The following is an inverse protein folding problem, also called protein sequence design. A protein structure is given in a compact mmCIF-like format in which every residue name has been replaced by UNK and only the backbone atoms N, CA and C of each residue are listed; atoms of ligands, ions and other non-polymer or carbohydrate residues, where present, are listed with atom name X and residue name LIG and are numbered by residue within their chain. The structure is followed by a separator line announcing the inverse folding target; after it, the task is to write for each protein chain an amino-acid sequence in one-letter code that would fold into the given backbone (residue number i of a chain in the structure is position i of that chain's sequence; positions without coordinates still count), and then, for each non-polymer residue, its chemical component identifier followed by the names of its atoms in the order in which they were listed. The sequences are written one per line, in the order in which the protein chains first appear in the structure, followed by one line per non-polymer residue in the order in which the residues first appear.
data_IF_446241692325
#
_entry.id   IF_446241692325
#
_cell.length_a   1.000
_cell.length_b   1.000
_cell.length_c   1.000
_cell.angle_alpha   90.00
_cell.angle_beta   90.00
_cell.angle_gamma   90.00
#
_symmetry.space_group_name_H-M   'P 1'
#
loop_
_entity.id
_entity.type
_entity.pdbx_description
1 polymer ?
#
# COMPACT_ATOMS: atom_id res chain seq x y z
N UNK A 1 -30.86 -0.84 -36.18
CA UNK A 1 -29.64 -1.53 -36.08
C UNK A 1 -28.54 -1.19 -35.48
N UNK A 2 -28.35 0.53 -35.59
CA UNK A 2 -27.48 1.48 -34.96
C UNK A 2 -27.43 0.98 -33.02
N UNK A 3 -28.71 0.89 -32.78
CA UNK A 3 -28.90 0.94 -31.24
C UNK A 3 -28.01 -0.69 -30.87
N UNK A 4 -27.94 -1.91 -31.16
CA UNK A 4 -28.06 -2.79 -30.71
C UNK A 4 -25.84 -2.86 -31.10
N UNK A 5 -25.53 -2.34 -32.05
CA UNK A 5 -24.24 -2.01 -31.75
C UNK A 5 -23.47 -1.50 -30.69
N UNK A 6 -24.74 -0.39 -30.47
CA UNK A 6 -23.98 0.50 -29.13
C UNK A 6 -24.15 0.07 -27.98
N UNK A 7 -25.20 -0.38 -27.76
CA UNK A 7 -25.54 -1.58 -26.30
C UNK A 7 -24.00 -2.75 -26.33
N UNK A 8 -23.92 -3.08 -27.05
CA UNK A 8 -22.67 -4.21 -27.07
C UNK A 8 -21.27 -3.64 -27.06
N UNK A 9 -21.29 -2.58 -27.90
CA UNK A 9 -20.01 -1.30 -27.42
C UNK A 9 -19.96 -1.32 -25.86
N UNK A 10 -21.18 -1.13 -25.53
CA UNK A 10 -20.89 -0.22 -23.76
C UNK A 10 -20.86 -1.25 -23.35
N UNK A 11 -21.59 -3.03 -22.91
CA UNK A 11 -20.82 -4.26 -22.68
C UNK A 11 -19.96 -4.27 -22.74
N UNK A 12 -19.15 -4.08 -23.38
CA UNK A 12 -17.65 -4.86 -24.16
C UNK A 12 -16.51 -3.42 -23.53
N UNK A 13 -16.97 -2.52 -23.24
CA UNK A 13 -16.32 -0.97 -22.38
C UNK A 13 -16.34 -1.42 -21.03
N UNK A 14 -17.34 -1.71 -20.38
CA UNK A 14 -17.49 -1.90 -19.51
C UNK A 14 -16.17 -3.09 -18.23
N UNK A 15 -16.86 -4.25 -19.31
CA UNK A 15 -15.88 -5.28 -19.37
C UNK A 15 -14.54 -5.28 -19.67
N UNK A 16 -13.70 -4.55 -20.38
CA UNK A 16 -12.43 -4.24 -20.31
C UNK A 16 -12.23 -3.62 -18.77
N UNK A 17 -12.66 -2.18 -18.35
CA UNK A 17 -12.28 -1.45 -16.95
C UNK A 17 -12.47 -2.39 -15.85
N UNK A 18 -13.23 -3.77 -15.90
CA UNK A 18 -12.68 -4.38 -14.72
C UNK A 18 -12.23 -5.21 -14.98
N UNK A 19 -11.59 -5.88 -15.98
CA UNK A 19 -10.42 -6.54 -16.51
C UNK A 19 -9.19 -5.63 -15.45
N UNK A 20 -8.78 -4.61 -16.29
CA UNK A 20 -7.68 -4.12 -15.49
C UNK A 20 -7.41 -3.73 -14.12
N UNK A 21 -8.78 -3.65 -13.50
CA UNK A 21 -8.61 -3.34 -11.97
C UNK A 21 -8.05 -4.28 -11.58
N UNK A 22 -7.47 -5.86 -11.54
CA UNK A 22 -7.22 -6.57 -10.99
C UNK A 22 -5.58 -6.61 -11.54
N UNK A 23 -4.97 -6.36 -12.42
CA UNK A 23 -4.02 -6.28 -12.74
C UNK A 23 -3.10 -5.26 -12.45
N UNK A 24 -4.04 -4.03 -12.53
CA UNK A 24 -3.19 -2.76 -11.71
C UNK A 24 -2.88 -2.79 -10.23
N UNK A 25 -3.47 -3.15 -9.27
CA UNK A 25 -3.39 -3.16 -7.88
C UNK A 25 -2.04 -4.16 -7.87
N UNK A 26 -1.89 -5.13 -8.80
CA UNK A 26 -0.95 -6.39 -8.44
C UNK A 26 0.36 -4.99 -8.86
N UNK A 27 0.59 -4.16 -9.87
CA UNK A 27 1.70 -3.76 -10.62
C UNK A 27 2.02 -2.50 -9.43
N UNK A 28 1.03 -2.16 -8.85
CA UNK A 28 0.94 -0.71 -7.70
C UNK A 28 1.68 -1.26 -7.10
N UNK A 29 1.45 -2.59 -6.09
CA UNK A 29 2.53 -3.18 -5.22
C UNK A 29 3.97 -3.42 -5.07
N UNK A 30 3.58 -4.20 -6.84
CA UNK A 30 5.19 -4.31 -6.76
C UNK A 30 5.78 -3.51 -7.21
N UNK A 31 5.52 -2.20 -7.46
CA UNK A 31 6.24 -0.92 -7.87
C UNK A 31 5.89 0.11 -6.73
N UNK A 32 5.38 -0.17 -5.01
CA UNK A 32 5.07 0.45 -4.21
C UNK A 32 6.31 1.58 -4.18
N UNK A 33 6.34 2.87 -4.37
CA UNK A 33 6.44 4.53 -3.97
C UNK A 33 6.27 5.47 -3.70
N UNK A 34 6.14 5.86 -2.46
CA UNK A 34 5.59 7.04 -2.04
C UNK A 34 6.45 8.31 -1.23
N UNK A 35 6.35 9.13 -2.40
CA UNK A 35 7.69 10.21 -1.96
C UNK A 35 6.49 11.51 -1.70
N UNK A 36 6.61 12.41 0.03
CA UNK A 36 6.23 13.68 0.44
C UNK A 36 7.07 13.90 0.94
N UNK A 37 7.57 14.98 -0.40
CA UNK A 37 8.49 15.56 0.04
C UNK A 37 8.33 17.25 0.52
N UNK A 38 8.82 17.51 1.35
CA UNK A 38 8.61 19.29 2.36
C UNK A 38 7.89 19.31 3.56
N UNK A 39 7.03 17.66 3.43
CA UNK A 39 5.97 17.44 4.39
C UNK A 39 6.86 17.44 5.60
N UNK A 40 6.11 17.72 7.24
CA UNK A 40 6.50 17.05 7.85
C UNK A 40 5.53 15.91 8.57
N UNK A 41 5.90 14.55 8.83
CA UNK A 41 5.26 13.52 8.83
C UNK A 41 5.53 12.85 10.48
N UNK A 42 4.79 12.22 10.85
CA UNK A 42 5.34 11.16 11.94
C UNK A 42 4.99 9.60 11.55
N UNK A 43 5.70 8.47 11.32
CA UNK A 43 5.70 7.68 10.72
C UNK A 43 5.54 6.50 12.33
N UNK A 44 4.64 5.80 12.37
CA UNK A 44 4.90 5.10 13.90
C UNK A 44 4.55 3.82 12.95
N UNK A 45 5.24 2.39 13.68
CA UNK A 45 5.13 1.25 13.68
C UNK A 45 4.54 0.57 14.86
N UNK A 46 3.32 -0.33 14.40
CA UNK A 46 2.78 -1.50 15.14
C UNK A 46 3.12 -2.33 14.54
N UNK A 47 2.57 -3.50 16.38
CA UNK A 47 2.91 -4.95 16.47
C UNK A 47 1.21 -5.39 15.91
N UNK A 48 1.38 -6.83 16.43
CA UNK A 48 0.19 -7.23 16.21
C UNK A 48 -1.15 -7.34 16.81
N UNK A 49 -1.03 -6.59 18.28
CA UNK A 49 -1.72 -5.97 19.33
C UNK A 49 -2.21 -4.57 19.17
N UNK A 50 -2.06 -3.63 17.74
CA UNK A 50 -2.37 -2.27 17.57
C UNK A 50 -0.78 -1.25 18.95
N UNK A 51 -0.11 -2.19 19.36
CA UNK A 51 0.45 -1.12 20.52
C UNK A 51 1.64 -0.35 19.20
N UNK A 52 1.96 0.66 19.58
CA UNK A 52 3.08 1.39 19.09
C UNK A 52 4.54 0.96 19.73
N UNK A 53 5.28 0.45 18.51
CA UNK A 53 6.85 -0.27 18.68
C UNK A 53 7.26 1.26 18.60
N UNK A 54 7.43 2.01 17.68
CA UNK A 54 8.40 2.67 17.01
C UNK A 54 7.22 4.12 16.21
N UNK A 55 7.94 5.34 17.03
CA UNK A 55 7.79 6.34 16.21
C UNK A 55 8.70 7.62 15.99
N UNK A 56 9.09 7.95 15.06
CA UNK A 56 9.95 9.12 14.13
C UNK A 56 9.01 10.28 13.47
N UNK A 57 9.23 11.56 13.61
CA UNK A 57 9.08 12.41 13.61
C UNK A 57 10.15 13.11 12.31
N UNK A 58 9.46 14.10 11.26
CA UNK A 58 10.94 14.06 10.57
C UNK A 58 10.07 14.63 9.21
N UNK A 59 10.93 16.14 8.49
CA UNK A 59 10.84 16.80 7.18
C UNK A 59 11.19 15.62 5.86
N UNK A 60 10.08 15.44 4.58
CA UNK A 60 10.51 14.91 3.48
C UNK A 60 10.36 13.51 4.07
N UNK A 61 9.59 12.65 3.62
CA UNK A 61 9.27 10.96 3.92
C UNK A 61 9.27 10.41 2.86
N UNK A 62 10.17 9.83 2.43
CA UNK A 62 10.17 7.85 1.02
C UNK A 62 9.92 7.40 1.70
N UNK A 63 9.00 6.49 0.84
CA UNK A 63 8.66 4.72 1.21
C UNK A 63 8.64 4.10 -0.33
N UNK A 64 9.30 3.27 -0.17
CA UNK A 64 9.65 2.34 -1.11
C UNK A 64 9.55 1.09 -0.66
N UNK A 65 9.08 -0.36 -1.45
CA UNK A 65 9.44 -1.45 -1.41
C UNK A 65 11.14 -1.97 -1.67
N UNK A 66 11.69 -2.74 -0.46
CA UNK A 66 12.70 -3.05 -0.83
C UNK A 66 13.49 -4.08 -1.82
N UNK A 67 14.21 -3.88 -2.59
CA UNK A 67 14.22 -4.77 -3.77
C UNK A 67 14.76 -5.89 -3.49
N UNK A 68 15.95 -5.88 -2.78
CA UNK A 68 17.26 -6.82 -2.26
C UNK A 68 16.65 -8.01 -1.40
N UNK A 69 15.55 -7.90 -1.48
CA UNK A 69 14.93 -9.30 -0.46
C UNK A 69 14.07 -9.89 -1.25
N UNK A 70 14.19 -9.49 -3.00
CA UNK A 70 13.05 -10.02 -3.85
C UNK A 70 13.49 -11.60 -4.27
N UNK A 71 12.62 -12.39 -4.40
CA UNK A 71 13.33 -13.92 -4.70
C UNK A 71 13.41 -13.89 -6.72
N UNK A 72 14.33 -14.08 -6.82
CA UNK A 72 14.84 -14.49 -8.66
C UNK A 72 14.28 -15.56 -9.00
N UNK A 73 13.46 -15.28 -10.39
CA UNK A 73 13.54 -16.36 -11.36
C UNK A 73 14.44 -17.35 -12.12
N UNK A 74 14.07 -17.80 -13.48
CA UNK A 74 15.46 -18.95 -13.49
C UNK A 74 16.16 -18.05 -14.33
N UNK A 75 16.42 -16.81 -14.72
CA UNK A 75 16.89 -15.81 -15.75
C UNK A 75 17.36 -14.84 -15.05
N UNK A 76 17.05 -14.59 -13.69
CA UNK A 76 17.75 -13.54 -12.70
C UNK A 76 17.34 -12.89 -12.20
N UNK A 77 15.99 -12.56 -13.17
CA UNK A 77 15.06 -11.20 -12.68
C UNK A 77 14.21 -11.06 -11.33
N UNK A 78 14.18 -10.06 -10.57
CA UNK A 78 13.33 -10.16 -9.77
C UNK A 78 11.95 -10.55 -9.82
N UNK A 79 11.04 -11.24 -8.95
CA UNK A 79 9.70 -11.66 -8.67
C UNK A 79 8.95 -10.35 -8.00
N UNK A 80 9.66 -9.55 -7.72
CA UNK A 80 8.90 -8.53 -6.96
C UNK A 80 8.03 -8.79 -5.41
N UNK A 81 8.33 -10.06 -4.93
CA UNK A 81 7.52 -10.42 -3.82
C UNK A 81 8.23 -9.84 -2.59
N UNK A 82 8.80 -9.28 -2.33
CA UNK A 82 9.33 -8.61 -1.24
C UNK A 82 8.38 -7.72 -0.11
N UNK A 83 8.01 -8.29 0.81
CA UNK A 83 7.22 -6.95 1.99
C UNK A 83 8.27 -6.73 2.81
N UNK A 84 9.69 -6.27 2.89
CA UNK A 84 9.92 -4.99 3.68
C UNK A 84 9.95 -3.77 2.33
N UNK A 85 10.14 -3.01 3.66
CA UNK A 85 9.82 -1.50 3.37
C UNK A 85 10.89 -0.70 3.45
N UNK A 86 11.77 0.36 2.51
CA UNK A 86 12.54 1.26 2.61
C UNK A 86 12.39 2.63 3.31
N UNK A 87 12.68 3.19 4.06
CA UNK A 87 11.81 4.26 4.51
C UNK A 87 12.72 5.65 5.09
N UNK A 88 12.80 6.51 4.14
CA UNK A 88 14.09 7.13 4.73
C UNK A 88 12.85 8.93 4.93
N UNK A 89 13.60 9.23 5.94
CA UNK A 89 13.07 10.59 6.78
C UNK A 89 14.29 11.57 7.73
N UNK A 90 13.93 12.58 6.50
CA UNK A 90 15.01 13.88 6.86
C UNK A 90 16.58 12.93 6.29
N UNK A 91 16.67 12.46 5.30
CA UNK A 91 18.21 12.18 4.80
C UNK A 91 18.46 10.49 5.89
N UNK A 92 17.71 10.41 6.58
CA UNK A 92 18.07 9.07 7.61
C UNK A 92 17.19 7.75 6.61
N UNK A 93 17.82 6.73 6.89
CA UNK A 93 17.11 5.61 6.53
C UNK A 93 16.52 4.24 7.07
N UNK A 94 15.65 3.64 7.29
CA UNK A 94 14.86 2.53 8.22
C UNK A 94 14.81 1.55 7.45
N UNK A 95 15.44 0.33 7.60
CA UNK A 95 14.45 -0.74 7.15
C UNK A 95 13.12 -1.54 7.92
N UNK A 96 11.92 -1.28 7.45
CA UNK A 96 11.10 -2.03 7.96
C UNK A 96 10.23 -3.65 7.87
N UNK A 97 10.27 -4.41 8.73
CA UNK A 97 10.06 -5.67 7.99
C UNK A 97 8.49 -6.20 8.93
N UNK A 98 7.66 -6.49 8.60
CA UNK A 98 6.83 -7.80 9.36
C UNK A 98 5.10 -6.90 10.21
N UNK A 99 5.48 -5.40 10.50
CA UNK A 99 4.57 -4.53 11.08
C UNK A 99 3.77 -3.86 10.76
N UNK A 100 2.48 -3.29 11.00
CA UNK A 100 1.77 -2.38 10.40
C UNK A 100 2.68 -1.23 10.62
N UNK A 101 2.36 -0.10 9.71
CA UNK A 101 3.10 1.12 9.68
C UNK A 101 1.94 2.83 9.31
N UNK A 102 1.59 3.35 9.81
CA UNK A 102 1.30 4.71 9.41
C UNK A 102 1.95 6.00 9.38
N UNK A 103 1.99 6.88 8.07
CA UNK A 103 2.49 7.81 8.29
C UNK A 103 1.37 8.98 7.86
N UNK A 104 1.37 9.56 8.94
CA UNK A 104 0.43 10.68 8.51
C UNK A 104 1.45 12.05 9.20
N UNK A 105 0.49 13.16 8.08
CA UNK A 105 1.43 14.90 8.31
C UNK A 105 0.64 15.02 9.56
N UNK A 106 1.81 16.00 10.04
CA UNK A 106 1.52 17.23 11.51
C UNK A 106 0.60 18.41 11.01
N UNK A 107 -0.41 17.63 12.10
CA UNK A 107 -1.53 18.91 11.60
C UNK A 107 -2.75 18.07 10.90
N UNK A 108 -2.79 17.39 10.98
CA UNK A 108 -3.74 15.81 10.15
C UNK A 108 -4.26 15.66 11.77
N UNK A 109 -5.36 15.47 11.62
CA UNK A 109 -6.21 13.92 13.21
C UNK A 109 -5.74 12.98 12.53
N UNK A 110 -5.99 12.38 13.52
CA UNK A 110 -5.71 10.88 13.04
C UNK A 110 -6.77 10.28 14.11
N UNK A 111 -8.09 9.55 13.26
CA UNK A 111 -9.02 9.34 12.77
C UNK A 111 -8.72 7.69 12.67
N UNK A 112 -7.55 7.14 12.96
CA UNK A 112 -7.50 5.92 12.56
C UNK A 112 -7.72 4.58 14.18
N UNK A 113 -7.53 5.23 15.32
CA UNK A 113 -7.27 4.72 16.89
C UNK A 113 -9.10 4.98 17.54
N UNK A 114 -9.67 5.54 16.50
CA UNK A 114 -11.02 6.53 16.96
C UNK A 114 -12.08 5.56 16.82
N UNK A 115 -11.99 4.50 15.35
CA UNK A 115 -12.54 3.25 15.41
C UNK A 115 -13.03 2.40 16.88
N UNK A 116 -14.13 2.09 17.55
CA UNK A 116 -14.17 1.70 18.52
C UNK A 116 -14.01 -0.12 18.05
N UNK A 117 -12.98 -0.65 18.69
CA UNK A 117 -13.12 -2.44 18.52
C UNK A 117 -13.98 -3.43 18.27
N UNK A 118 -15.20 -3.07 17.09
CA UNK A 118 -16.20 -3.89 16.98
C UNK A 118 -15.85 -4.18 15.36
N UNK A 119 -14.73 -4.96 14.86
CA UNK A 119 -14.96 -5.65 13.53
C UNK A 119 -16.18 -7.00 14.25
N UNK A 120 -17.60 -6.60 13.14
CA UNK A 120 -17.87 -8.17 13.30
C UNK A 120 -17.29 -9.01 11.92
N UNK A 121 -16.96 -9.92 12.45
CA UNK A 121 -16.04 -11.14 11.48
C UNK A 121 -17.18 -12.35 11.01
N UNK A 122 -17.65 -11.87 10.01
CA UNK A 122 -18.49 -12.83 8.98
C UNK A 122 -17.67 -13.99 8.43
N UNK A 123 -18.30 -14.77 9.60
CA UNK A 123 -17.18 -16.16 8.81
C UNK A 123 -18.15 -16.94 7.74
N UNK A 124 -17.81 -17.00 6.30
CA UNK A 124 -18.28 -17.44 5.22
C UNK A 124 -18.20 -19.03 5.10
N UNK A 125 -18.07 -19.38 5.88
CA UNK A 125 -18.23 -21.13 6.04
C UNK A 125 -19.42 -21.67 6.87
N UNK A 126 -20.69 -21.67 6.39
CA UNK A 126 -21.53 -22.11 7.49
C UNK A 126 -22.31 -23.25 6.19
#
# INVERSE_FOLDING_TARGET
MKKSYFKKFTVLLVSVMLLSGCQAISEFISGFKQDFIGLTMTVQTYDDTAQVIDSITGKSVSIERETEFDSTNNEGDSNSDSHVLNIQIGGHTMTHVGSSLIAAETGLEDLTMEIPNKVELYDSRS
#
